data_IF_908335459450
#
_entry.id   IF_908335459450
#
_cell.length_a   1.000
_cell.length_b   1.000
_cell.length_c   1.000
_cell.angle_alpha   90.00
_cell.angle_beta   90.00
_cell.angle_gamma   90.00
#
_symmetry.space_group_name_H-M   'P 1'
#
loop_
_entity.id
_entity.type
_entity.pdbx_description
1 polymer ?
#
# COMPACT_ATOMS: atom_id res chain seq x y z
N UNK A 1 -25.78 51.45 -52.93
CA UNK A 1 -25.21 51.49 -53.79
C UNK A 1 -23.61 51.13 -54.09
N UNK A 2 -22.81 50.66 -54.50
CA UNK A 2 -21.56 49.85 -54.27
C UNK A 2 -21.39 48.62 -53.87
N UNK A 3 -21.33 47.40 -55.18
CA UNK A 3 -20.48 46.61 -56.08
C UNK A 3 -19.25 46.08 -55.33
N UNK A 4 -19.13 44.78 -56.04
CA UNK A 4 -18.61 43.66 -56.66
C UNK A 4 -16.80 43.72 -55.95
N UNK A 5 -16.17 42.94 -55.58
CA UNK A 5 -15.44 41.95 -56.53
C UNK A 5 -14.96 40.91 -55.45
N UNK A 6 -15.24 39.66 -56.72
CA UNK A 6 -14.92 38.19 -55.63
C UNK A 6 -13.39 38.13 -56.40
N UNK A 7 -13.16 36.67 -55.94
CA UNK A 7 -11.40 36.32 -56.10
C UNK A 7 -11.42 34.82 -56.21
N UNK A 8 -11.43 33.93 -56.89
CA UNK A 8 -10.94 32.95 -57.18
C UNK A 8 -10.97 31.52 -56.24
N UNK A 9 -11.57 30.49 -56.95
CA UNK A 9 -11.30 29.13 -56.65
C UNK A 9 -9.87 28.88 -56.86
N UNK A 10 -9.07 28.18 -56.14
CA UNK A 10 -8.16 27.20 -56.53
C UNK A 10 -8.41 25.86 -55.54
N UNK A 11 -8.52 24.50 -56.63
CA UNK A 11 -9.22 23.77 -56.95
C UNK A 11 -7.69 22.74 -56.11
N UNK A 12 -7.23 22.41 -55.66
CA UNK A 12 -5.77 21.89 -55.12
C UNK A 12 -6.35 20.10 -55.16
N UNK A 13 -6.23 19.76 -55.95
CA UNK A 13 -6.20 17.93 -56.44
C UNK A 13 -4.68 17.76 -55.55
N UNK A 14 -5.24 17.27 -54.19
CA UNK A 14 -4.27 16.38 -53.57
C UNK A 14 -4.39 15.21 -53.82
N UNK A 15 -3.00 14.36 -54.79
CA UNK A 15 -3.71 12.71 -54.78
C UNK A 15 -4.07 12.12 -53.53
N UNK A 16 -5.03 11.39 -53.41
CA UNK A 16 -5.03 10.49 -51.92
C UNK A 16 -3.71 9.17 -52.24
N UNK A 17 -2.71 9.63 -51.47
CA UNK A 17 -1.53 8.02 -51.19
C UNK A 17 -2.32 7.61 -50.11
N UNK A 18 -3.46 6.32 -50.65
CA UNK A 18 -3.39 5.57 -49.51
C UNK A 18 -2.42 4.75 -49.13
N UNK A 19 -1.49 5.50 -48.51
CA UNK A 19 -0.94 4.24 -47.72
C UNK A 19 -1.55 3.39 -46.52
N UNK A 20 -2.01 1.91 -47.06
CA UNK A 20 -2.51 0.90 -45.95
C UNK A 20 -1.23 1.10 -45.12
N UNK A 21 -1.00 1.43 -44.21
CA UNK A 21 -0.19 1.02 -43.61
C UNK A 21 -0.90 -0.26 -42.84
N UNK A 22 -1.18 -1.68 -42.52
CA UNK A 22 -0.81 -2.45 -42.27
C UNK A 22 -0.06 -2.78 -40.66
N UNK A 23 -0.60 -1.48 -39.89
CA UNK A 23 0.34 -1.21 -38.95
C UNK A 23 -0.74 -2.50 -38.10
N UNK A 24 0.14 -3.83 -37.71
CA UNK A 24 -0.52 -4.57 -36.22
C UNK A 24 -1.30 -3.40 -35.56
N UNK A 25 -2.26 -4.06 -35.57
CA UNK A 25 -3.44 -3.38 -34.58
C UNK A 25 -3.64 -4.18 -33.42
N UNK A 26 -2.52 -3.83 -32.27
CA UNK A 26 -2.25 -4.22 -31.55
C UNK A 26 -3.41 -3.26 -30.87
N UNK A 27 -4.64 -3.78 -29.83
CA UNK A 27 -5.70 -2.91 -29.26
C UNK A 27 -4.61 -2.17 -27.88
N UNK A 28 -4.17 -1.03 -27.95
CA UNK A 28 -3.68 -0.45 -27.14
C UNK A 28 -5.32 0.41 -26.38
N UNK A 29 -6.21 0.29 -26.89
CA UNK A 29 -7.81 0.64 -26.37
C UNK A 29 -8.06 0.01 -25.69
N UNK A 30 -7.98 -1.75 -25.42
CA UNK A 30 -8.14 -2.96 -24.65
C UNK A 30 -7.93 -2.59 -23.29
N UNK A 31 -8.44 -2.09 -22.36
CA UNK A 31 -8.38 -2.05 -20.31
C UNK A 31 -7.41 -3.42 -19.97
N UNK A 32 -7.05 -3.48 -18.99
CA UNK A 32 -6.63 -5.24 -18.49
C UNK A 32 -7.83 -5.02 -17.19
N UNK A 33 -7.68 -5.58 -16.38
CA UNK A 33 -8.81 -6.08 -15.43
C UNK A 33 -7.93 -6.95 -14.02
N UNK A 34 -8.38 -6.50 -12.87
CA UNK A 34 -7.58 -7.42 -11.55
C UNK A 34 -8.72 -7.81 -10.96
N UNK A 35 -8.53 -9.41 -10.50
CA UNK A 35 -9.34 -9.88 -10.32
C UNK A 35 -8.44 -10.30 -8.56
N UNK A 36 -9.58 -9.37 -7.73
CA UNK A 36 -8.53 -8.95 -6.19
C UNK A 36 -9.29 -10.69 -5.19
N UNK A 37 -9.06 -11.30 -4.99
CA UNK A 37 -9.23 -12.25 -4.27
C UNK A 37 -8.98 -12.31 -2.51
N UNK A 38 -10.19 -12.13 -1.84
CA UNK A 38 -9.64 -12.03 -0.23
C UNK A 38 -9.45 -13.22 0.37
N UNK A 39 -8.75 -14.14 0.13
CA UNK A 39 -8.43 -15.19 0.93
C UNK A 39 -7.49 -15.46 2.28
N UNK A 40 -7.84 -13.97 2.80
CA UNK A 40 -7.02 -13.14 4.41
C UNK A 40 -8.72 -13.53 5.14
N UNK A 41 -8.38 -13.84 6.62
CA UNK A 41 -9.41 -14.04 7.51
C UNK A 41 -9.88 -12.41 7.97
N UNK A 42 -9.45 -11.42 7.38
CA UNK A 42 -9.01 -10.02 7.86
C UNK A 42 -10.40 -9.16 6.58
N UNK A 43 -11.19 -8.15 6.88
CA UNK A 43 -11.82 -7.84 5.80
C UNK A 43 -10.79 -6.78 5.23
N UNK A 44 -10.49 -6.30 4.07
CA UNK A 44 -10.05 -5.45 3.62
C UNK A 44 -11.26 -4.48 2.76
N UNK A 45 -10.52 -3.58 3.24
CA UNK A 45 -11.37 -2.25 3.40
C UNK A 45 -10.70 -1.04 2.32
N UNK A 46 -9.27 -1.28 2.00
CA UNK A 46 -8.49 -0.58 1.14
C UNK A 46 -7.71 -1.55 0.20
N UNK A 47 -8.06 -0.70 -0.96
CA UNK A 47 -7.00 -1.31 -2.51
C UNK A 47 -6.45 -0.11 -2.96
N UNK A 48 -5.73 0.20 -3.44
CA UNK A 48 -4.86 1.22 -3.69
C UNK A 48 -3.77 0.95 -5.01
N UNK A 49 -3.58 1.14 -5.99
CA UNK A 49 -2.58 0.96 -7.55
C UNK A 49 -2.59 2.10 -7.74
N UNK A 50 -1.00 1.94 -7.79
CA UNK A 50 0.20 2.94 -8.59
C UNK A 50 0.71 2.51 -9.60
N UNK A 51 1.12 3.16 -10.64
CA UNK A 51 2.28 2.76 -11.59
C UNK A 51 3.62 2.52 -10.84
N UNK A 52 4.78 1.71 -11.18
CA UNK A 52 5.40 1.74 -10.68
C UNK A 52 6.37 2.83 -10.50
N UNK A 53 7.07 3.32 -9.43
CA UNK A 53 8.24 3.59 -8.94
C UNK A 53 7.27 5.12 -8.73
N UNK A 54 5.75 5.56 -8.33
CA UNK A 54 5.25 6.16 -7.41
C UNK A 54 5.23 6.47 -6.36
N UNK A 55 6.01 7.83 -5.71
CA UNK A 55 5.81 8.27 -4.51
C UNK A 55 4.56 8.04 -3.77
N UNK A 56 3.64 7.42 -4.36
CA UNK A 56 2.13 7.69 -3.57
C UNK A 56 0.84 6.71 -3.91
N UNK A 57 0.26 6.41 -3.24
CA UNK A 57 -0.90 4.86 -3.91
C UNK A 57 -1.51 5.36 -4.77
N UNK A 58 -2.28 6.55 -4.47
CA UNK A 58 -3.59 7.17 -5.18
C UNK A 58 -4.38 6.91 -3.82
N UNK A 59 -5.76 7.13 -4.62
CA UNK A 59 -7.22 6.77 -3.84
C UNK A 59 -7.37 5.54 -3.80
N UNK A 60 -8.23 5.55 -2.86
CA UNK A 60 -9.16 3.96 -2.04
C UNK A 60 -9.80 3.57 -3.90
N UNK A 61 -9.92 2.35 -4.46
CA UNK A 61 -10.41 1.95 -5.85
C UNK A 61 -11.88 0.86 -5.37
N UNK A 62 -11.63 0.31 -3.84
CA UNK A 62 -12.88 -0.49 -3.50
C UNK A 62 -14.13 0.65 -3.42
N UNK A 63 -15.02 0.04 -4.21
CA UNK A 63 -16.44 0.63 -4.04
C UNK A 63 -17.04 -0.19 -2.79
N UNK A 64 -16.68 -0.44 -1.89
CA UNK A 64 -17.18 -1.26 -0.23
C UNK A 64 -16.18 -2.47 -0.31
N UNK A 65 -16.13 -2.48 1.59
CA UNK A 65 -15.36 -3.54 1.72
C UNK A 65 -15.74 -4.77 0.93
N UNK A 66 -14.16 -5.91 1.36
CA UNK A 66 -14.44 -7.07 0.83
C UNK A 66 -14.00 -7.93 1.56
N UNK A 67 -15.02 -8.45 2.59
CA UNK A 67 -15.03 -9.97 3.49
C UNK A 67 -14.73 -10.93 3.08
N UNK A 68 -14.10 -11.45 3.88
CA UNK A 68 -13.47 -12.52 3.91
C UNK A 68 -14.07 -13.85 3.01
N UNK A 69 -13.26 -14.33 2.13
CA UNK A 69 -13.81 -15.61 1.15
C UNK A 69 -14.47 -14.85 -0.16
N UNK A 70 -14.86 -13.47 -0.19
CA UNK A 70 -15.07 -12.69 -1.24
C UNK A 70 -14.04 -12.44 -2.34
N UNK A 71 -14.16 -11.65 -3.67
CA UNK A 71 -13.71 -11.35 -4.54
C UNK A 71 -14.41 -10.23 -5.42
N UNK A 72 -13.63 -9.44 -5.85
CA UNK A 72 -14.25 -8.33 -6.43
C UNK A 72 -13.26 -8.41 -8.05
N UNK A 73 -13.28 -7.17 -8.73
CA UNK A 73 -13.11 -6.87 -10.16
C UNK A 73 -12.87 -5.51 -10.46
N UNK A 74 -11.38 -5.13 -10.58
CA UNK A 74 -10.80 -3.86 -10.66
C UNK A 74 -10.84 -3.76 -12.53
N UNK A 75 -11.60 -2.46 -12.95
CA UNK A 75 -11.78 -2.52 -14.76
C UNK A 75 -11.42 -1.81 -15.10
N UNK A 76 -11.06 -1.45 -16.17
CA UNK A 76 -10.49 -0.51 -16.66
C UNK A 76 -9.08 0.17 -16.37
N UNK A 77 -8.32 -0.97 -16.39
CA UNK A 77 -6.72 -0.44 -16.11
C UNK A 77 -6.03 -0.15 -17.09
N UNK A 78 -5.60 0.29 -17.41
CA UNK A 78 -4.35 1.06 -18.21
C UNK A 78 -3.48 -0.25 -18.33
N UNK A 79 -2.97 -0.71 -19.19
CA UNK A 79 -2.17 -2.22 -19.40
C UNK A 79 -0.45 -1.65 -19.23
N UNK A 80 -0.22 -2.04 -18.15
CA UNK A 80 1.20 -1.68 -17.69
C UNK A 80 1.71 -2.33 -16.52
N UNK A 81 2.94 -1.96 -15.88
CA UNK A 81 3.66 -2.53 -14.35
C UNK A 81 2.78 -1.27 -13.46
N UNK A 82 2.25 -2.06 -12.29
CA UNK A 82 1.95 -1.49 -11.20
C UNK A 82 2.47 -2.03 -9.78
N UNK A 83 2.36 -1.12 -8.67
CA UNK A 83 2.69 -1.60 -7.72
C UNK A 83 0.67 -1.61 -7.09
N UNK A 84 0.76 -2.29 -5.73
CA UNK A 84 -0.23 -2.05 -5.04
C UNK A 84 -0.11 -2.17 -3.60
N UNK A 85 -1.26 -1.71 -2.80
CA UNK A 85 -1.47 -1.29 -1.36
C UNK A 85 -2.76 -1.94 -0.93
N UNK A 86 -2.92 -3.03 -0.43
CA UNK A 86 -4.18 -2.87 0.50
C UNK A 86 -3.58 -2.84 1.79
N UNK A 87 -5.20 -2.25 2.33
CA UNK A 87 -5.61 -2.07 3.82
C UNK A 87 -6.61 -2.96 4.11
N UNK A 88 -6.08 -3.63 5.47
CA UNK A 88 -7.43 -4.49 6.05
C UNK A 88 -7.86 -3.84 7.29
N UNK A 89 -8.60 -3.58 7.33
CA UNK A 89 -9.25 -3.29 9.52
C UNK A 89 -9.07 -4.49 9.99
N UNK A 90 -8.25 -4.21 11.14
CA UNK A 90 -8.50 -5.47 12.05
C UNK A 90 -9.93 -4.99 13.53
N UNK A 91 -9.72 -5.75 14.00
CA UNK A 91 -10.67 -5.60 15.13
C UNK A 91 -9.78 -4.56 16.50
N UNK A 92 -8.38 -4.49 16.21
CA UNK A 92 -7.36 -3.79 16.91
C UNK A 92 -6.53 -2.77 16.30
N UNK A 93 -5.54 -3.15 15.22
CA UNK A 93 -5.17 -2.54 14.53
C UNK A 93 -5.68 -2.40 12.54
N UNK A 94 -4.86 -1.29 12.30
CA UNK A 94 -4.61 -1.81 10.91
C UNK A 94 -3.55 -2.41 10.25
N UNK A 95 -3.83 -3.40 9.24
CA UNK A 95 -2.89 -4.26 8.87
C UNK A 95 -2.50 -4.08 7.33
N UNK A 96 -1.33 -3.73 6.51
CA UNK A 96 -0.93 -3.59 5.15
C UNK A 96 -0.38 -4.68 4.61
N UNK A 97 -0.97 -5.06 2.82
CA UNK A 97 -0.33 -6.07 2.14
C UNK A 97 0.56 -5.11 0.96
N UNK A 98 1.51 -5.73 0.40
CA UNK A 98 2.03 -4.85 -0.35
C UNK A 98 2.59 -6.04 -1.53
N UNK A 99 2.09 -5.21 -2.94
CA UNK A 99 2.55 -6.44 -4.02
C UNK A 99 3.25 -5.39 -4.93
N UNK A 100 4.57 -5.98 -5.27
CA UNK A 100 5.11 -5.02 -6.37
C UNK A 100 5.33 -5.47 -7.73
N UNK A 101 5.20 -4.81 -8.56
CA UNK A 101 5.62 -5.04 -9.78
C UNK A 101 4.73 -5.81 -10.91
N UNK A 102 3.37 -5.80 -10.74
CA UNK A 102 2.16 -6.16 -11.04
C UNK A 102 2.35 -5.44 -12.54
N UNK A 103 2.39 -7.20 -13.63
CA UNK A 103 2.43 -6.88 -14.89
C UNK A 103 0.61 -6.86 -15.09
N UNK A 104 -0.19 -5.81 -15.60
CA UNK A 104 -1.64 -5.88 -16.20
C UNK A 104 -1.28 -6.19 -17.75
N UNK A 105 -2.16 -6.96 -18.66
CA UNK A 105 -2.06 -7.10 -20.04
C UNK A 105 -3.06 -6.13 -20.48
N UNK A 106 -3.55 -5.66 -21.40
CA UNK A 106 -4.71 -5.32 -22.57
C UNK A 106 -5.49 -6.53 -22.65
N UNK A 107 -6.90 -6.66 -22.35
CA UNK A 107 -8.17 -7.79 -22.05
C UNK A 107 -7.69 -8.51 -21.45
N UNK A 108 -6.64 -8.44 -20.65
CA UNK A 108 -6.39 -9.91 -19.46
C UNK A 108 -6.69 -9.70 -18.07
N UNK A 109 -7.03 -10.89 -17.45
CA UNK A 109 -7.76 -10.40 -16.07
C UNK A 109 -6.03 -10.81 -15.14
N UNK A 110 -5.93 -10.41 -14.50
CA UNK A 110 -4.70 -10.49 -13.92
C UNK A 110 -5.36 -10.73 -12.22
N UNK A 111 -4.99 -12.08 -11.94
CA UNK A 111 -5.79 -12.80 -10.11
C UNK A 111 -5.10 -12.27 -9.27
N UNK A 112 -5.17 -11.65 -7.90
CA UNK A 112 -4.52 -11.50 -6.95
C UNK A 112 -5.23 -12.28 -5.83
N UNK A 113 -4.29 -13.18 -5.42
CA UNK A 113 -5.06 -13.81 -3.99
C UNK A 113 -4.02 -13.20 -2.93
N UNK A 114 -4.82 -12.50 -2.06
CA UNK A 114 -4.63 -12.05 -0.83
C UNK A 114 -4.62 -13.12 0.16
N UNK A 115 -4.00 -13.43 1.37
CA UNK A 115 -3.62 -14.49 2.30
C UNK A 115 -3.79 -13.67 3.29
N UNK A 116 -3.70 -14.37 4.60
CA UNK A 116 -3.22 -13.80 6.14
C UNK A 116 -1.60 -13.45 5.98
N UNK A 117 -1.04 -13.95 5.23
CA UNK A 117 0.47 -13.95 5.31
C UNK A 117 0.97 -12.98 4.35
N UNK A 118 0.30 -11.93 3.62
CA UNK A 118 0.50 -11.13 2.81
C UNK A 118 0.38 -9.77 3.43
N UNK A 119 0.00 -9.79 4.47
CA UNK A 119 0.00 -8.38 5.77
C UNK A 119 0.74 -8.43 6.50
N UNK A 120 1.16 -6.92 7.21
CA UNK A 120 1.89 -6.57 8.34
C UNK A 120 1.13 -7.15 9.62
N UNK A 121 2.20 -6.94 10.46
CA UNK A 121 1.75 -7.25 11.91
C UNK A 121 1.38 -5.69 12.42
N UNK A 122 1.27 -5.61 14.20
CA UNK A 122 1.67 -4.32 14.95
C UNK A 122 1.66 -4.90 16.21
N UNK A 123 2.24 -3.93 16.72
CA UNK A 123 3.02 -3.69 17.51
C UNK A 123 2.39 -2.38 18.88
N UNK A 124 2.15 -2.60 20.20
CA UNK A 124 1.82 -1.84 21.01
C UNK A 124 2.70 -1.84 22.69
N UNK A 125 3.09 -0.80 22.23
CA UNK A 125 3.67 -0.43 23.79
C UNK A 125 3.17 0.34 24.63
N UNK A 126 3.06 -0.22 26.24
CA UNK A 126 2.71 0.00 27.03
C UNK A 126 3.62 0.38 28.61
N UNK A 127 3.33 1.51 28.70
CA UNK A 127 4.13 1.82 29.63
C UNK A 127 3.32 1.61 31.11
N UNK A 128 3.35 0.46 31.96
CA UNK A 128 2.94 0.01 32.84
C UNK A 128 3.36 0.53 34.43
N UNK A 129 4.64 1.42 33.97
CA UNK A 129 5.47 1.82 35.35
C UNK A 129 5.18 2.90 36.03
N UNK A 130 4.91 3.24 37.14
CA UNK A 130 3.90 4.87 37.88
C UNK A 130 4.94 5.05 38.12
N UNK A 131 4.92 6.87 37.77
CA UNK A 131 6.06 7.82 37.65
C UNK A 131 7.07 7.76 36.96
N UNK A 132 6.82 7.02 35.81
CA UNK A 132 8.37 7.12 35.09
C UNK A 132 7.57 7.37 33.55
N UNK A 133 8.63 8.05 32.39
CA UNK A 133 7.87 8.09 31.46
C UNK A 133 8.87 7.72 30.48
N UNK A 134 8.43 7.21 29.24
CA UNK A 134 8.90 6.68 27.58
C UNK A 134 9.44 7.84 26.96
N UNK A 135 10.70 8.08 26.79
CA UNK A 135 11.09 9.01 25.71
C UNK A 135 11.59 9.07 24.84
N UNK A 136 12.01 7.38 24.65
CA UNK A 136 12.29 6.37 23.00
C UNK A 136 11.86 5.44 22.76
N UNK A 137 11.59 4.71 22.01
CA UNK A 137 11.29 3.18 21.57
C UNK A 137 12.29 2.80 20.15
N UNK A 138 12.52 2.38 20.35
CA UNK A 138 13.32 1.67 18.78
C UNK A 138 13.19 0.05 19.13
N UNK A 139 12.56 0.10 17.35
CA UNK A 139 12.48 -1.07 17.25
C UNK A 139 12.63 -1.72 15.78
N UNK A 140 13.60 -2.88 16.18
CA UNK A 140 14.69 -3.22 14.35
C UNK A 140 14.86 -4.67 14.47
N UNK A 141 14.67 -5.09 13.53
CA UNK A 141 14.79 -6.89 13.23
C UNK A 141 16.03 -7.71 14.84
N UNK A 142 15.66 -8.42 14.82
CA UNK A 142 16.42 -9.42 15.80
C UNK A 142 17.84 -9.45 15.53
N UNK A 143 18.22 -9.46 14.48
CA UNK A 143 19.73 -9.64 13.34
C UNK A 143 20.11 -8.11 13.18
N UNK A 144 19.74 -7.27 13.54
CA UNK A 144 20.19 -5.77 13.06
C UNK A 144 21.30 -5.62 13.83
N UNK A 145 22.13 -4.76 13.33
CA UNK A 145 23.31 -5.08 14.30
C UNK A 145 23.26 -3.36 15.31
N UNK A 146 22.37 -2.58 14.81
CA UNK A 146 22.29 -0.92 15.45
C UNK A 146 21.05 -1.03 15.40
N UNK A 147 20.06 -0.11 17.00
CA UNK A 147 18.81 0.51 16.76
C UNK A 147 18.20 0.53 15.95
N UNK A 148 18.77 2.38 15.09
CA UNK A 148 18.01 3.02 14.14
C UNK A 148 18.07 4.03 14.93
N UNK A 149 16.81 4.81 14.56
CA UNK A 149 16.14 5.97 14.93
C UNK A 149 14.77 6.04 15.71
N UNK A 150 14.80 6.97 16.61
CA UNK A 150 13.44 7.10 17.82
C UNK A 150 12.36 7.40 16.90
N UNK A 151 11.70 5.88 17.57
CA UNK A 151 10.02 5.79 16.81
C UNK A 151 9.13 6.81 17.02
N UNK A 152 9.16 7.68 18.54
CA UNK A 152 8.34 8.41 19.16
C UNK A 152 8.78 9.57 19.14
N UNK A 153 8.03 10.83 18.82
CA UNK A 153 8.32 12.02 19.21
C UNK A 153 7.63 13.15 20.02
N UNK A 154 7.04 12.32 21.16
CA UNK A 154 6.49 12.54 22.60
C UNK A 154 6.47 11.06 23.17
N UNK A 155 6.96 11.99 25.06
CA UNK A 155 6.75 10.67 26.02
C UNK A 155 5.42 10.20 25.91
N UNK A 156 5.86 8.93 26.25
CA UNK A 156 5.00 8.00 26.96
C UNK A 156 4.45 8.10 28.96
N UNK A 157 3.44 9.00 29.05
CA UNK A 157 3.11 8.71 30.52
C UNK A 157 2.96 7.68 31.10
N UNK A 158 2.34 7.36 32.28
CA UNK A 158 2.09 6.43 33.18
C UNK A 158 0.71 6.04 32.22
N UNK A 159 0.44 4.46 32.29
CA UNK A 159 -0.55 3.81 31.50
C UNK A 159 -0.57 4.34 30.77
N UNK A 160 0.38 4.81 29.84
CA UNK A 160 0.08 5.40 28.41
C UNK A 160 0.28 4.02 27.24
N UNK A 161 -0.19 4.11 26.24
CA UNK A 161 0.35 3.23 25.26
C UNK A 161 0.69 4.19 23.64
N UNK A 162 1.42 3.15 22.97
CA UNK A 162 1.77 3.72 21.54
C UNK A 162 1.75 2.07 20.94
N UNK A 163 0.72 2.35 19.66
CA UNK A 163 0.65 1.71 18.85
C UNK A 163 1.95 1.84 17.61
N UNK A 164 2.20 0.78 17.01
CA UNK A 164 3.16 0.88 15.77
C UNK A 164 2.19 0.06 15.01
N UNK A 165 2.02 0.60 13.34
CA UNK A 165 1.19 -0.59 12.60
C UNK A 165 2.57 -0.66 11.12
N UNK A 166 1.94 -1.29 10.45
CA UNK A 166 2.79 -1.58 9.24
C UNK A 166 4.04 -2.33 9.28
N UNK A 167 4.39 -3.01 10.47
CA UNK A 167 5.28 -4.18 10.43
C UNK A 167 5.84 -5.13 9.83
N UNK A 168 6.73 -5.53 9.14
CA UNK A 168 6.33 -6.66 8.28
C UNK A 168 6.66 -8.36 9.70
N UNK A 169 6.21 -8.93 9.25
CA UNK A 169 6.10 -10.39 10.08
C UNK A 169 7.72 -10.62 10.14
N UNK A 170 7.71 -10.76 11.21
CA UNK A 170 9.17 -11.24 11.78
C UNK A 170 9.62 -11.36 13.43
N UNK A 171 10.81 -11.34 13.54
CA UNK A 171 11.22 -10.69 15.33
C UNK A 171 12.06 -9.88 15.35
N UNK A 172 11.56 -9.42 16.19
CA UNK A 172 12.28 -7.93 16.51
C UNK A 172 12.59 -7.38 18.00
N UNK A 173 13.98 -6.74 18.08
CA UNK A 173 14.54 -6.50 19.33
C UNK A 173 13.77 -5.01 19.74
N UNK A 174 13.41 -4.68 20.90
CA UNK A 174 12.97 -3.57 21.34
C UNK A 174 13.91 -2.91 22.71
N UNK A 175 13.85 -1.58 22.17
CA UNK A 175 14.56 -1.10 23.21
C UNK A 175 13.78 0.44 23.46
N UNK A 176 13.38 0.48 24.89
CA UNK A 176 12.88 1.83 25.35
C UNK A 176 14.11 2.15 26.53
N UNK A 177 13.77 3.58 26.16
CA UNK A 177 14.50 4.66 27.13
C UNK A 177 13.60 5.19 27.89
N UNK A 178 13.92 5.27 29.07
CA UNK A 178 13.15 5.89 30.20
C UNK A 178 13.23 7.57 30.41
N UNK A 179 12.91 7.87 30.75
CA UNK A 179 13.30 9.75 31.71
C UNK A 179 14.48 9.75 32.55
N UNK A 180 13.91 8.33 33.51
CA UNK A 180 15.04 7.96 34.60
C UNK A 180 15.13 6.57 34.48
N UNK A 181 16.65 6.35 35.36
CA UNK A 181 16.49 4.70 35.19
C UNK A 181 17.51 4.05 33.73
N UNK A 182 17.61 3.06 34.00
CA UNK A 182 18.21 2.44 32.90
C UNK A 182 17.18 2.03 31.88
N UNK A 183 17.54 1.64 30.65
CA UNK A 183 17.16 2.10 29.50
C UNK A 183 16.19 0.04 29.50
N UNK A 184 15.06 -0.50 29.42
CA UNK A 184 14.37 -1.61 28.89
C UNK A 184 14.93 -2.36 27.64
N UNK A 185 15.08 -3.58 27.69
CA UNK A 185 15.57 -3.98 26.02
C UNK A 185 14.88 -5.99 26.08
N UNK A 186 14.01 -5.95 24.99
CA UNK A 186 13.40 -7.18 25.17
C UNK A 186 13.96 -7.55 23.78
N UNK A 187 14.19 -8.65 23.44
CA UNK A 187 14.64 -9.44 22.09
C UNK A 187 13.32 -10.46 21.73
N UNK A 188 13.95 -10.72 20.84
CA UNK A 188 13.29 -11.54 19.53
C UNK A 188 11.49 -11.68 19.76
N UNK A 189 10.61 -10.40 20.30
CA UNK A 189 9.56 -9.88 20.43
C UNK A 189 9.07 -10.54 18.79
N UNK A 190 8.46 -11.63 18.73
CA UNK A 190 7.47 -12.01 17.39
C UNK A 190 6.42 -11.03 17.37
N UNK A 191 6.19 -10.96 15.74
CA UNK A 191 5.18 -9.86 15.65
C UNK A 191 4.84 -10.79 14.35
N UNK A 192 3.33 -11.55 14.44
CA UNK A 192 3.01 -12.37 13.39
C UNK A 192 1.77 -11.35 12.37
N UNK A 193 1.62 -11.84 10.45
CA UNK A 193 0.86 -11.14 10.02
C UNK A 193 -0.56 -11.08 10.80
N UNK A 194 -1.19 -9.94 10.44
CA UNK A 194 -2.68 -9.74 11.20
C UNK A 194 -2.51 -10.09 12.99
N UNK A 195 -1.70 -10.10 13.21
CA UNK A 195 -1.86 -9.41 14.92
C UNK A 195 -1.39 -8.20 15.30
N UNK A 196 -2.17 -7.66 16.74
CA UNK A 196 -1.37 -6.59 17.58
C UNK A 196 -0.43 -7.72 18.55
N UNK A 197 0.73 -7.36 18.97
CA UNK A 197 1.50 -7.71 19.46
C UNK A 197 1.57 -6.60 20.68
N UNK A 198 1.36 -6.94 22.18
CA UNK A 198 1.52 -6.27 23.30
C UNK A 198 2.60 -6.07 24.03
N UNK A 199 3.50 -5.38 24.42
CA UNK A 199 4.34 -5.44 24.97
C UNK A 199 4.31 -4.56 25.98
N UNK A 200 3.99 -5.01 27.14
CA UNK A 200 3.99 -4.09 28.75
C UNK A 200 5.16 -4.14 29.31
N UNK A 201 5.48 -2.91 29.40
CA UNK A 201 7.15 -2.88 29.53
C UNK A 201 6.97 -1.67 31.33
N UNK A 202 7.72 -2.54 31.95
CA UNK A 202 7.72 -2.41 33.65
C UNK A 202 9.14 -1.61 34.18
#
# INVERSE_FOLDING_TARGET
MKRKIGKWFVLVFMAAVILSLSGCGGSEDTPGTIELNNNSVATIDGFYLAPVNQASWGANILAGPLFSGQQTFIVDIVPGYYDAKIRAAGVYSDYFGYLYDIYIAAGITRQLNVRNSSFTGSLEIRNTTLGFNIIGIYVVPADAPTWGANLISSAIGPLGSRQFIDISPGLYDVKVVWNVGPDSIDYDIRIDSLTLTTLNVD
#
